data_IF_825450367291
#
_entry.id   IF_825450367291
#
_cell.length_a   1.000
_cell.length_b   1.000
_cell.length_c   1.000
_cell.angle_alpha   90.00
_cell.angle_beta   90.00
_cell.angle_gamma   90.00
#
_symmetry.space_group_name_H-M   'P 1'
#
loop_
_entity.id
_entity.type
_entity.pdbx_description
1 polymer ?
#
# COMPACT_ATOMS: atom_id res chain seq x y z
N UNK A 1 35.72 -21.24 -30.26
CA UNK A 1 34.48 -20.60 -30.93
C UNK A 1 33.60 -21.31 -30.51
N UNK A 2 32.88 -20.81 -29.93
CA UNK A 2 31.11 -20.56 -29.60
C UNK A 2 30.39 -22.53 -30.51
N UNK A 3 29.28 -22.72 -29.25
CA UNK A 3 28.30 -22.35 -29.00
C UNK A 3 27.30 -23.66 -28.25
N UNK A 4 26.45 -23.52 -27.32
CA UNK A 4 25.20 -24.23 -27.56
C UNK A 4 25.09 -25.32 -26.76
N UNK A 5 24.19 -25.70 -26.24
CA UNK A 5 22.67 -25.48 -25.63
C UNK A 5 22.00 -26.22 -23.98
N UNK A 6 21.54 -25.63 -23.46
CA UNK A 6 20.75 -26.00 -22.16
C UNK A 6 19.77 -26.79 -22.76
N UNK A 7 19.95 -28.29 -21.92
CA UNK A 7 18.06 -28.34 -21.85
C UNK A 7 18.39 -29.09 -20.20
N UNK A 8 17.71 -29.03 -19.63
CA UNK A 8 17.07 -30.00 -18.31
C UNK A 8 15.95 -29.43 -17.68
N UNK A 9 14.95 -29.36 -18.12
CA UNK A 9 13.17 -29.39 -17.24
C UNK A 9 12.99 -30.77 -17.56
N UNK A 10 12.89 -30.98 -15.73
CA UNK A 10 11.79 -32.49 -15.70
C UNK A 10 11.65 -32.26 -13.93
N UNK A 11 9.95 -31.17 -13.65
CA UNK A 11 9.45 -30.79 -12.97
C UNK A 11 8.53 -31.90 -12.39
N UNK A 12 9.28 -32.93 -11.19
CA UNK A 12 8.19 -34.04 -10.91
C UNK A 12 7.57 -33.63 -9.44
N UNK A 13 5.95 -33.21 -10.46
CA UNK A 13 4.88 -33.05 -9.46
C UNK A 13 4.86 -34.75 -8.65
N UNK A 14 4.87 -34.21 -7.58
CA UNK A 14 4.34 -35.98 -6.73
C UNK A 14 3.06 -35.52 -5.70
N UNK A 15 2.02 -35.73 -6.84
CA UNK A 15 0.96 -35.87 -5.82
C UNK A 15 0.70 -36.99 -4.33
N UNK A 16 0.95 -36.57 -2.93
CA UNK A 16 0.81 -37.60 -2.30
C UNK A 16 -0.98 -36.81 -1.54
N UNK A 17 -1.74 -37.64 -1.74
CA UNK A 17 -2.89 -37.88 -1.21
C UNK A 17 -2.62 -38.41 0.36
N UNK A 18 -3.19 -37.58 0.96
CA UNK A 18 -2.95 -38.13 2.80
C UNK A 18 -4.72 -38.12 3.18
N UNK A 19 -5.20 -39.09 3.48
CA UNK A 19 -6.76 -39.32 3.54
C UNK A 19 -6.53 -39.25 5.61
N UNK A 20 -7.47 -39.47 6.15
CA UNK A 20 -8.27 -39.50 7.52
C UNK A 20 -8.00 -38.16 8.44
N UNK A 21 -9.54 -37.96 9.06
CA UNK A 21 -9.16 -36.89 10.09
C UNK A 21 -9.46 -38.01 11.34
N UNK A 22 -9.00 -38.07 12.00
CA UNK A 22 -9.19 -38.57 13.85
C UNK A 22 -8.28 -37.49 14.47
N UNK A 23 -9.48 -37.00 15.32
CA UNK A 23 -9.36 -36.07 16.37
C UNK A 23 -7.81 -36.07 16.72
N UNK A 24 -7.18 -34.79 17.45
CA UNK A 24 -7.28 -34.01 18.75
C UNK A 24 -7.29 -32.45 18.70
N UNK A 25 -8.29 -32.15 19.73
CA UNK A 25 -8.67 -30.92 20.16
C UNK A 25 -6.84 -30.34 20.51
N UNK A 26 -6.14 -29.29 19.44
CA UNK A 26 -5.24 -29.10 19.59
C UNK A 26 -5.91 -27.08 19.89
N UNK A 27 -5.85 -27.22 21.26
CA UNK A 27 -5.81 -25.74 22.09
C UNK A 27 -4.72 -25.51 21.47
N UNK A 28 -4.88 -24.27 20.65
CA UNK A 28 -3.72 -23.51 19.90
C UNK A 28 -3.96 -22.19 20.86
N UNK A 29 -2.96 -21.99 21.52
CA UNK A 29 -2.71 -20.79 22.78
C UNK A 29 -1.83 -20.02 21.18
N UNK A 30 -2.54 -18.56 20.69
CA UNK A 30 -1.63 -18.09 19.75
C UNK A 30 -1.47 -17.05 20.85
N UNK A 31 -0.19 -16.81 20.96
CA UNK A 31 0.35 -15.45 21.45
C UNK A 31 1.68 -15.26 20.49
N UNK A 32 1.25 -14.70 19.51
CA UNK A 32 2.23 -14.31 18.46
C UNK A 32 1.74 -13.52 16.93
N UNK A 33 0.66 -13.23 16.72
CA UNK A 33 -0.41 -13.00 15.32
C UNK A 33 -0.16 -11.24 15.40
N UNK A 34 0.46 -10.42 16.10
CA UNK A 34 -0.23 -9.03 16.30
C UNK A 34 0.22 -8.69 15.99
N UNK A 35 1.43 -8.28 14.80
CA UNK A 35 2.31 -6.97 14.39
C UNK A 35 1.91 -7.10 13.02
N UNK A 36 1.68 -7.90 11.84
CA UNK A 36 1.24 -8.06 10.88
C UNK A 36 -0.29 -7.65 10.40
N UNK A 37 -1.28 -8.50 11.41
CA UNK A 37 -3.14 -8.17 11.36
C UNK A 37 -2.85 -6.96 12.05
N UNK A 38 -2.14 -5.95 12.90
CA UNK A 38 -2.45 -4.43 13.48
C UNK A 38 -1.51 -3.42 12.11
N UNK A 39 -0.42 -3.89 11.61
CA UNK A 39 -0.07 -3.25 10.28
C UNK A 39 -1.39 -2.83 9.34
N UNK A 40 -1.74 -3.98 8.81
CA UNK A 40 -2.96 -3.80 7.86
C UNK A 40 -3.98 -2.86 8.03
N UNK A 41 -4.02 -3.13 9.69
CA UNK A 41 -5.52 -2.14 9.89
C UNK A 41 -4.99 -0.77 10.10
N UNK A 42 -3.66 -0.59 10.79
CA UNK A 42 -3.69 0.86 10.07
C UNK A 42 -3.40 1.91 9.01
N UNK A 43 -2.99 1.03 7.91
CA UNK A 43 -2.61 1.29 6.54
C UNK A 43 -3.77 1.36 6.17
N UNK A 44 -4.65 0.25 6.74
CA UNK A 44 -6.22 0.68 5.93
C UNK A 44 -7.09 1.78 6.38
N UNK A 45 -7.01 2.45 7.76
CA UNK A 45 -7.55 3.45 8.45
C UNK A 45 -7.01 4.22 8.14
N UNK A 46 -5.02 4.75 7.84
CA UNK A 46 -4.79 5.55 7.24
C UNK A 46 -5.22 5.69 5.42
N UNK A 47 -5.50 4.99 4.93
CA UNK A 47 -5.87 4.93 3.57
C UNK A 47 -7.30 5.57 3.55
N UNK A 48 -8.21 4.91 4.47
CA UNK A 48 -9.89 5.14 4.58
C UNK A 48 -10.23 6.98 4.83
N UNK A 49 -9.07 7.54 6.23
CA UNK A 49 -9.27 8.55 6.89
C UNK A 49 -8.61 9.52 5.17
N UNK A 50 -8.09 8.93 4.25
CA UNK A 50 -7.40 9.89 3.20
C UNK A 50 -8.55 10.34 2.60
N UNK A 51 -9.21 9.09 1.99
CA UNK A 51 -10.36 8.88 0.92
C UNK A 51 -11.64 9.61 1.74
N UNK A 52 -11.75 9.51 3.02
CA UNK A 52 -12.81 10.18 3.83
C UNK A 52 -12.39 11.89 3.42
N UNK A 53 -11.45 12.09 4.15
CA UNK A 53 -11.30 13.95 4.40
C UNK A 53 -11.07 13.97 2.51
N UNK A 54 -11.10 13.41 1.73
CA UNK A 54 -11.16 13.77 0.17
C UNK A 54 -11.94 14.02 0.20
N UNK A 55 -13.20 12.75 0.37
CA UNK A 55 -14.87 12.82 -0.22
C UNK A 55 -15.54 14.29 0.50
N UNK A 56 -14.85 14.32 1.67
CA UNK A 56 -15.99 15.41 2.64
C UNK A 56 -15.02 16.97 1.34
N UNK A 57 -14.35 16.89 1.53
CA UNK A 57 -13.79 17.74 0.37
C UNK A 57 -14.42 18.29 -1.19
N UNK A 58 -15.41 17.24 -1.25
CA UNK A 58 -16.05 17.06 -3.01
C UNK A 58 -15.27 16.56 -3.64
N UNK A 59 -14.05 15.58 -3.73
CA UNK A 59 -13.36 14.62 -4.64
C UNK A 59 -13.71 13.51 -4.73
N UNK A 60 -14.01 13.23 -5.87
CA UNK A 60 -14.14 12.11 -6.39
C UNK A 60 -12.96 10.92 -6.27
N UNK A 61 -13.45 9.99 -5.76
CA UNK A 61 -12.47 8.77 -5.47
C UNK A 61 -12.71 8.14 -6.59
N UNK A 62 -11.34 7.48 -7.09
CA UNK A 62 -11.75 7.22 -8.93
C UNK A 62 -9.88 5.66 -8.81
N UNK A 63 -10.88 4.81 -8.78
CA UNK A 63 -10.46 3.19 -9.02
C UNK A 63 -9.42 3.11 -9.64
N UNK A 64 -9.19 3.83 -11.13
CA UNK A 64 -7.95 3.74 -11.84
C UNK A 64 -6.85 4.78 -11.17
N UNK A 65 -7.42 5.86 -10.57
CA UNK A 65 -6.11 6.37 -9.75
C UNK A 65 -5.58 5.88 -8.49
N UNK A 66 -6.15 5.43 -7.83
CA UNK A 66 -5.92 4.14 -6.75
C UNK A 66 -5.30 2.87 -6.82
N UNK A 67 -5.66 2.81 -8.24
CA UNK A 67 -4.33 1.46 -9.08
C UNK A 67 -3.30 2.10 -9.19
N UNK A 68 -2.92 3.74 -9.44
CA UNK A 68 -1.82 4.16 -9.89
C UNK A 68 -0.93 4.23 -8.59
N UNK A 69 -1.88 4.41 -7.37
CA UNK A 69 -0.92 5.01 -5.96
C UNK A 69 -0.81 3.61 -5.65
N UNK A 70 -1.09 2.24 -5.87
CA UNK A 70 -0.40 1.22 -5.46
C UNK A 70 0.30 0.90 -5.83
N UNK A 71 0.84 1.52 -7.53
CA UNK A 71 2.21 1.11 -8.34
C UNK A 71 3.57 1.81 -7.90
N UNK A 72 2.65 3.28 -7.54
CA UNK A 72 3.96 4.15 -6.78
C UNK A 72 4.03 3.32 -5.16
N UNK A 73 3.41 2.94 -4.82
CA UNK A 73 3.26 3.02 -3.41
C UNK A 73 4.44 1.87 -3.50
N UNK A 74 4.72 0.78 -4.17
CA UNK A 74 5.11 -0.25 -4.01
C UNK A 74 6.76 0.44 -4.75
N UNK A 75 6.88 1.40 -5.30
CA UNK A 75 8.15 1.94 -5.42
C UNK A 75 8.72 2.60 -4.10
N UNK A 76 7.67 3.27 -3.94
CA UNK A 76 8.00 3.75 -2.43
C UNK A 76 8.70 3.02 -1.31
N UNK A 77 7.88 1.87 -0.51
CA UNK A 77 8.84 0.93 -0.11
C UNK A 77 9.60 -0.05 -0.58
N UNK A 78 10.27 0.38 -2.16
CA UNK A 78 11.71 -0.26 -2.35
C UNK A 78 12.42 1.08 -2.17
N UNK A 79 12.32 1.89 -1.83
CA UNK A 79 13.45 3.55 -1.79
C UNK A 79 13.54 4.20 -3.02
N UNK A 80 12.46 4.55 -4.18
CA UNK A 80 12.76 4.30 -5.65
C UNK A 80 12.60 6.18 -4.78
N UNK A 81 11.93 6.75 -4.34
CA UNK A 81 12.19 8.24 -3.87
C UNK A 81 12.39 9.04 -2.63
N UNK A 82 13.34 10.31 -3.11
CA UNK A 82 13.84 10.90 -2.42
C UNK A 82 12.95 12.22 -1.59
N UNK A 83 12.83 12.14 -0.53
CA UNK A 83 12.18 12.72 0.32
C UNK A 83 12.51 14.39 1.00
N UNK A 84 12.10 15.24 0.81
CA UNK A 84 12.31 16.61 1.48
C UNK A 84 10.96 16.49 2.50
N UNK A 85 11.45 16.71 3.69
CA UNK A 85 10.48 17.32 4.41
C UNK A 85 9.47 16.04 4.70
N UNK A 86 9.22 14.69 4.70
CA UNK A 86 8.54 13.69 4.82
C UNK A 86 7.67 13.71 3.25
N UNK A 87 8.10 14.13 2.26
CA UNK A 87 7.56 14.26 1.11
C UNK A 87 8.30 13.77 -0.27
N UNK A 88 7.58 13.46 -1.18
CA UNK A 88 8.15 13.17 -2.87
C UNK A 88 7.48 13.26 -3.45
N UNK A 89 7.53 13.68 -4.59
CA UNK A 89 6.54 14.59 -5.50
C UNK A 89 6.88 13.61 -7.12
N UNK A 90 6.15 12.88 -7.86
CA UNK A 90 6.11 11.93 -8.87
C UNK A 90 5.04 12.57 -9.84
N UNK A 91 5.51 12.42 -11.20
CA UNK A 91 4.43 12.81 -12.46
C UNK A 91 4.85 12.03 -13.51
N UNK A 92 4.01 10.97 -14.02
CA UNK A 92 3.76 10.34 -15.02
C UNK A 92 4.38 10.99 -16.08
N UNK A 93 5.41 10.19 -16.89
CA UNK A 93 6.31 10.90 -18.34
C UNK A 93 5.67 10.84 -18.92
N UNK A 94 4.12 10.60 -19.23
CA UNK A 94 2.81 11.40 -20.36
C UNK A 94 2.06 12.13 -19.93
N UNK A 95 2.68 12.49 -18.46
CA UNK A 95 1.47 13.62 -17.97
C UNK A 95 0.02 13.19 -17.84
N UNK A 96 -0.62 12.38 -17.57
CA UNK A 96 -1.67 11.64 -17.53
C UNK A 96 -2.11 11.84 -15.89
N UNK A 97 -1.16 12.06 -15.05
CA UNK A 97 -1.33 12.42 -13.73
C UNK A 97 -0.17 12.50 -12.80
N UNK A 98 -0.25 12.54 -11.88
CA UNK A 98 1.17 13.05 -10.72
C UNK A 98 0.56 12.18 -9.50
N UNK A 99 1.41 12.02 -8.57
CA UNK A 99 1.08 11.67 -7.09
C UNK A 99 2.24 12.37 -6.29
N UNK A 100 1.91 12.82 -4.72
CA UNK A 100 2.35 12.69 -4.03
C UNK A 100 2.54 11.80 -2.89
N UNK A 101 3.29 11.40 -2.12
CA UNK A 101 4.11 11.12 -1.45
C UNK A 101 3.77 11.30 -0.08
N UNK A 102 3.42 10.49 0.91
CA UNK A 102 3.86 11.28 2.17
C UNK A 102 4.72 9.92 2.56
N UNK A 103 5.25 10.29 3.49
CA UNK A 103 6.49 9.55 4.91
C UNK A 103 6.36 9.96 5.85
N UNK A 104 5.30 9.32 6.71
CA UNK A 104 5.31 9.34 8.24
C UNK A 104 5.78 8.22 8.88
N UNK A 105 7.20 8.58 10.07
CA UNK A 105 7.01 8.30 10.89
C UNK A 105 5.83 7.61 11.70
N UNK A 106 6.59 6.24 11.81
CA UNK A 106 5.00 5.14 12.92
C UNK A 106 4.64 5.71 14.11
N UNK A 107 5.66 7.12 14.74
CA UNK A 107 4.97 7.55 16.17
C UNK A 107 3.95 8.22 15.92
N UNK A 108 3.65 8.78 14.71
CA UNK A 108 2.73 9.74 14.00
C UNK A 108 1.97 9.55 13.46
N UNK A 109 1.27 8.05 12.89
CA UNK A 109 0.46 7.82 11.99
C UNK A 109 -0.80 7.85 12.82
N UNK A 110 -0.99 7.48 13.99
CA UNK A 110 -2.32 7.79 14.82
C UNK A 110 -2.61 9.11 14.63
N UNK A 111 -1.53 10.30 14.68
CA UNK A 111 -2.43 11.69 14.90
C UNK A 111 -1.94 12.09 13.61
N UNK A 112 -1.82 11.50 12.48
CA UNK A 112 -2.25 11.91 11.14
C UNK A 112 -3.13 11.47 11.02
N UNK A 113 -3.83 10.26 11.10
CA UNK A 113 -5.14 9.28 10.83
C UNK A 113 -5.86 9.96 11.48
N UNK A 114 -6.06 10.95 12.98
CA UNK A 114 -7.04 11.47 13.40
C UNK A 114 -7.07 13.23 13.04
N UNK A 115 -6.07 13.66 12.43
CA UNK A 115 -6.21 14.63 11.31
C UNK A 115 -6.63 14.19 10.46
N UNK A 116 -6.63 13.80 9.72
CA UNK A 116 -7.30 13.07 8.17
C UNK A 116 -8.81 12.74 8.70
N UNK A 117 -9.37 12.12 9.64
CA UNK A 117 -10.38 11.86 10.32
C UNK A 117 -11.69 12.78 10.99
N UNK A 118 -10.78 14.40 11.03
CA UNK A 118 -11.24 15.49 11.89
C UNK A 118 -11.43 16.56 11.00
N UNK A 119 -10.53 16.50 9.54
CA UNK A 119 -9.72 17.74 9.00
C UNK A 119 -10.87 17.96 7.86
N UNK A 120 -11.03 18.99 6.78
CA UNK A 120 -11.41 19.05 5.72
C UNK A 120 -10.07 19.39 4.89
N UNK A 121 -9.84 19.07 3.98
CA UNK A 121 -8.69 19.02 3.41
C UNK A 121 -8.46 20.38 2.09
N UNK A 122 -8.34 21.45 2.31
CA UNK A 122 -8.51 22.25 1.84
C UNK A 122 -8.11 22.45 0.46
N UNK A 123 -8.78 22.30 -0.79
CA UNK A 123 -8.26 21.61 -2.17
C UNK A 123 -9.10 22.39 -3.48
N UNK A 124 -8.35 23.53 -3.83
CA UNK A 124 -9.23 24.23 -5.51
C UNK A 124 -9.56 23.42 -6.38
N UNK A 125 -9.12 21.96 -6.60
CA UNK A 125 -9.12 21.08 -7.85
C UNK A 125 -10.20 19.81 -7.92
N UNK A 126 -10.72 19.89 -8.40
CA UNK A 126 -11.99 18.83 -8.70
C UNK A 126 -11.01 17.42 -9.68
N UNK A 127 -9.95 16.99 -9.37
CA UNK A 127 -9.34 16.20 -10.07
C UNK A 127 -10.04 14.97 -9.74
N UNK A 128 -10.33 13.60 -10.19
CA UNK A 128 -10.25 12.30 -9.76
C UNK A 128 -8.64 11.89 -8.97
N UNK A 129 -8.86 11.12 -7.45
CA UNK A 129 -8.35 10.81 -6.39
C UNK A 129 -8.42 9.62 -5.96
N UNK A 130 -7.03 9.09 -6.24
CA UNK A 130 -6.83 7.83 -5.77
C UNK A 130 -5.58 7.73 -4.58
N UNK A 131 -6.04 6.43 -3.44
CA UNK A 131 -5.06 6.49 -2.51
C UNK A 131 -4.79 5.19 -2.76
N UNK A 132 -3.50 4.95 -1.72
CA UNK A 132 -2.77 3.87 -1.10
C UNK A 132 -1.94 4.12 0.00
N UNK A 133 -2.11 2.92 0.97
CA UNK A 133 -1.03 3.23 2.29
C UNK A 133 -0.53 1.66 2.50
N UNK A 134 0.99 2.02 3.01
CA UNK A 134 1.58 0.91 2.97
C UNK A 134 2.92 1.11 4.35
N UNK A 135 3.49 0.26 4.75
CA UNK A 135 4.46 0.87 5.96
C UNK A 135 5.59 0.00 5.77
N UNK A 136 6.87 0.40 6.19
CA UNK A 136 7.94 -0.50 6.46
C UNK A 136 8.19 -0.28 7.70
N UNK A 137 9.61 -0.96 8.48
CA UNK A 137 9.68 -1.33 9.83
C UNK A 137 9.90 0.64 11.02
N UNK A 138 9.87 1.43 9.64
CA UNK A 138 10.24 2.88 10.60
C UNK A 138 9.52 4.08 9.97
N UNK A 139 8.22 3.89 8.92
CA UNK A 139 7.50 4.71 8.43
C UNK A 139 6.35 4.22 7.94
N UNK A 140 5.09 4.87 8.08
CA UNK A 140 4.06 4.76 6.99
C UNK A 140 4.11 5.52 5.81
N UNK A 141 3.32 4.90 5.05
CA UNK A 141 3.36 5.70 3.55
C UNK A 141 1.89 5.94 3.04
N UNK A 142 1.87 6.95 2.61
CA UNK A 142 0.21 7.62 2.24
C UNK A 142 0.99 7.94 0.68
N UNK A 143 0.32 7.29 -0.31
CA UNK A 143 0.31 8.04 -2.06
C UNK A 143 -0.95 8.63 -2.18
N UNK A 144 -1.00 9.96 -2.49
CA UNK A 144 -2.57 10.25 -3.46
C UNK A 144 -1.72 10.59 -4.70
N UNK A 145 -2.40 10.06 -5.80
CA UNK A 145 -2.42 10.65 -7.23
C UNK A 145 -3.59 10.83 -7.78
N UNK A 146 -3.35 12.02 -8.49
CA UNK A 146 -4.44 12.45 -9.22
C UNK A 146 -4.36 12.27 -10.84
N UNK A 147 -5.49 12.45 -11.35
CA UNK A 147 -5.47 12.06 -12.82
C UNK A 147 -5.54 13.19 -12.89
N UNK A 148 -4.98 13.99 -14.40
CA UNK A 148 -5.26 15.20 -15.04
C UNK A 148 -5.82 14.66 -16.05
#
# INVERSE_FOLDING_TARGET
MTRFTRALTASALALSMVLAPTGVAHAQSSFGMSSAATQNSTEQRLRAAAEGAMSRSGHRINESAARQARTILKRALSGDFIYFDGQATYFAPDFSGGAVIYRIPNSDVERVISELETGSADFSFSAPKGFAAGSDDTHHYLVEYTLL
#
